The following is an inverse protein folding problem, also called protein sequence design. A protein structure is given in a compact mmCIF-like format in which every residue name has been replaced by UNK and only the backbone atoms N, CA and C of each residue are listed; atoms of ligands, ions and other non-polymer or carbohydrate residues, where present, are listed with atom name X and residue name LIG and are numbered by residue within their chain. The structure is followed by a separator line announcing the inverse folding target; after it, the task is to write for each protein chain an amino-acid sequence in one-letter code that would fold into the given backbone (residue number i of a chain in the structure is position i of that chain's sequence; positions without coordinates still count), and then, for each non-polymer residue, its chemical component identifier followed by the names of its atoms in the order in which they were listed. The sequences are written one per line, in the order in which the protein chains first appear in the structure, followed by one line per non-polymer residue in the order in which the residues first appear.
data_IF_683459636367
#
_entry.id   IF_683459636367
#
_cell.length_a   1.000
_cell.length_b   1.000
_cell.length_c   1.000
_cell.angle_alpha   90.00
_cell.angle_beta   90.00
_cell.angle_gamma   90.00
#
_symmetry.space_group_name_H-M   'P 1'
#
loop_
_entity.id
_entity.type
_entity.pdbx_description
1 polymer ?
#
# COMPACT_ATOMS: atom_id res chain seq x y z
N UNK A 1 -3.24 15.65 -9.99
CA UNK A 1 -3.11 14.69 -10.43
C UNK A 1 -4.06 13.35 -10.62
N UNK A 2 -4.11 12.90 -11.35
CA UNK A 2 -4.96 11.49 -11.55
C UNK A 2 -3.90 10.39 -11.06
N UNK A 3 -4.39 9.38 -10.65
CA UNK A 3 -3.25 8.19 -10.22
C UNK A 3 -2.80 7.91 -11.38
N UNK A 4 -2.56 7.75 -12.03
CA UNK A 4 -1.78 6.77 -13.48
C UNK A 4 -0.50 7.92 -13.45
N UNK A 5 -0.89 9.75 -13.17
CA UNK A 5 0.33 10.35 -13.58
C UNK A 5 0.74 10.39 -12.10
N UNK A 6 0.27 10.65 -10.89
CA UNK A 6 0.97 9.88 -9.53
C UNK A 6 1.82 8.84 -9.60
N UNK A 7 1.69 7.39 -10.72
CA UNK A 7 2.04 6.63 -10.48
C UNK A 7 4.00 6.70 -11.22
N UNK A 8 3.53 7.70 -12.59
CA UNK A 8 4.67 8.19 -13.14
C UNK A 8 5.46 9.21 -13.06
N UNK A 9 5.07 10.03 -11.76
CA UNK A 9 5.73 10.98 -11.16
C UNK A 9 6.45 10.10 -9.79
N UNK A 10 5.82 9.50 -9.43
CA UNK A 10 6.48 8.49 -8.00
C UNK A 10 7.84 7.32 -8.79
N UNK A 11 7.87 6.93 -10.04
CA UNK A 11 8.81 6.14 -10.92
C UNK A 11 9.86 7.39 -11.16
N UNK A 12 9.79 8.34 -11.16
CA UNK A 12 10.67 9.12 -11.93
C UNK A 12 11.60 10.20 -10.62
N UNK A 13 10.46 10.64 -9.61
CA UNK A 13 11.19 11.26 -8.74
C UNK A 13 12.02 10.07 -7.74
N UNK A 14 11.42 8.81 -7.41
CA UNK A 14 12.27 7.82 -6.80
C UNK A 14 13.80 7.44 -7.62
N UNK A 15 13.57 7.29 -9.04
CA UNK A 15 14.82 7.22 -9.55
C UNK A 15 16.00 8.86 -9.45
N UNK A 16 15.38 9.76 -9.78
CA UNK A 16 16.30 11.12 -10.09
C UNK A 16 16.58 11.17 -8.79
N UNK A 17 16.18 11.51 -7.75
CA UNK A 17 16.70 11.93 -5.95
C UNK A 17 17.16 10.76 -5.06
N UNK A 18 16.98 9.53 -6.19
CA UNK A 18 17.88 8.69 -5.54
C UNK A 18 17.58 8.23 -3.97
N UNK A 19 15.91 7.69 -3.86
CA UNK A 19 15.20 7.46 -3.10
C UNK A 19 15.22 5.51 -2.58
N UNK A 20 15.54 5.06 -1.45
CA UNK A 20 16.05 3.68 -1.46
C UNK A 20 14.54 2.73 -2.11
N UNK A 21 13.52 3.37 -2.00
CA UNK A 21 12.62 2.79 -2.73
C UNK A 21 12.75 2.58 -4.49
N UNK A 22 13.66 3.52 -4.79
CA UNK A 22 13.91 2.84 -6.56
C UNK A 22 14.73 1.67 -6.01
N UNK A 23 15.02 0.58 -5.15
CA UNK A 23 15.61 -0.50 -5.63
C UNK A 23 14.76 -1.72 -5.41
N UNK A 24 13.31 -0.99 -4.67
CA UNK A 24 12.50 -1.94 -4.59
C UNK A 24 12.58 -3.50 -5.59
N UNK A 25 12.63 -3.27 -6.37
CA UNK A 25 12.39 -4.31 -7.42
C UNK A 25 13.86 -5.12 -7.52
N UNK A 26 15.12 -4.46 -7.50
CA UNK A 26 16.01 -5.07 -7.21
C UNK A 26 15.65 -6.17 -5.41
N UNK A 27 15.75 -5.61 -4.87
CA UNK A 27 15.26 -6.11 -3.19
C UNK A 27 14.13 -6.92 -3.44
N UNK A 28 13.60 -7.25 -4.36
CA UNK A 28 12.35 -8.27 -4.56
C UNK A 28 12.74 -8.85 -5.40
N UNK A 29 13.88 -8.48 -6.22
CA UNK A 29 14.39 -10.10 -6.86
C UNK A 29 15.42 -10.58 -6.29
N UNK A 30 16.01 -10.07 -5.74
CA UNK A 30 17.39 -10.84 -3.95
C UNK A 30 16.28 -12.00 -3.08
N UNK A 31 15.14 -11.39 -2.64
CA UNK A 31 14.45 -12.31 -1.99
C UNK A 31 13.62 -13.11 -2.61
N UNK A 32 13.05 -12.71 -3.89
CA UNK A 32 12.35 -13.82 -4.51
C UNK A 32 12.36 -14.58 -5.54
N UNK A 33 14.03 -14.46 -5.46
CA UNK A 33 14.86 -15.60 -6.80
C UNK A 33 14.23 -15.13 -8.30
N UNK A 34 13.80 -13.90 -8.21
CA UNK A 34 13.16 -13.48 -9.84
C UNK A 34 14.20 -13.78 -10.67
N UNK A 35 13.82 -14.14 -12.01
CA UNK A 35 14.84 -14.10 -13.06
C UNK A 35 14.89 -13.05 -13.92
N UNK A 36 13.86 -12.09 -13.96
CA UNK A 36 13.43 -10.68 -14.79
C UNK A 36 12.62 -10.07 -13.81
N UNK A 37 13.34 -8.39 -14.03
CA UNK A 37 12.73 -7.66 -13.01
C UNK A 37 12.66 -6.79 -14.36
N UNK A 38 11.78 -5.71 -13.64
CA UNK A 38 12.02 -4.46 -14.76
C UNK A 38 12.44 -2.68 -13.65
N UNK A 39 13.57 -3.01 -13.59
CA UNK A 39 13.93 -2.14 -12.43
C UNK A 39 13.28 -0.61 -12.36
N UNK A 40 12.98 -0.04 -13.44
CA UNK A 40 12.33 0.87 -13.76
C UNK A 40 10.71 1.05 -13.20
N UNK A 41 10.12 0.58 -12.82
CA UNK A 41 8.92 0.31 -13.12
C UNK A 41 8.64 -0.14 -11.79
N UNK A 42 8.42 1.01 -10.57
CA UNK A 42 7.94 0.97 -8.98
C UNK A 42 6.42 0.78 -9.47
N UNK A 43 5.70 1.60 -9.99
CA UNK A 43 4.11 1.35 -10.02
C UNK A 43 4.05 1.47 -11.50
N UNK A 44 3.41 0.65 -11.93
CA UNK A 44 3.01 0.61 -13.64
C UNK A 44 1.72 1.44 -13.82
N UNK A 45 1.52 2.54 -14.66
CA UNK A 45 -0.16 3.26 -15.13
C UNK A 45 -0.98 2.98 -15.64
N UNK A 46 -0.16 1.14 -16.82
CA UNK A 46 -1.23 0.69 -17.06
C UNK A 46 -2.27 -0.16 -16.47
N UNK A 47 -1.55 -1.08 -15.01
CA UNK A 47 -2.55 -1.63 -13.83
C UNK A 47 -3.24 -0.62 -12.78
N UNK A 48 -2.90 0.82 -12.83
CA UNK A 48 -3.81 1.72 -11.81
C UNK A 48 -5.19 1.52 -12.00
N UNK A 49 -5.48 1.40 -10.99
CA UNK A 49 -7.20 1.74 -11.06
C UNK A 49 -7.36 3.33 -11.01
N UNK A 50 -9.02 3.52 -11.01
CA UNK A 50 -9.62 5.19 -11.07
C UNK A 50 -8.89 5.61 -9.88
N UNK A 51 -9.02 5.00 -8.71
CA UNK A 51 -8.80 5.31 -7.51
C UNK A 51 -7.80 5.03 -6.23
N UNK A 52 -7.25 4.03 -7.03
CA UNK A 52 -5.70 3.69 -6.20
C UNK A 52 -4.73 2.79 -7.52
N UNK A 53 -3.51 2.87 -6.41
CA UNK A 53 -2.24 1.74 -7.21
C UNK A 53 -1.75 1.24 -6.00
N UNK A 54 -0.79 0.21 -7.02
CA UNK A 54 0.13 -0.43 -5.76
C UNK A 54 1.26 -0.75 -6.53
N UNK A 55 2.61 -1.16 -6.16
CA UNK A 55 3.58 -1.27 -6.78
C UNK A 55 3.45 -2.48 -7.85
N UNK A 56 4.33 -2.60 -8.66
CA UNK A 56 4.17 -3.38 -9.85
C UNK A 56 4.86 -4.69 -9.01
N UNK A 57 3.81 -6.20 -9.50
CA UNK A 57 3.66 -7.19 -9.26
C UNK A 57 3.51 -7.54 -7.48
N UNK A 58 3.16 -6.44 -6.88
CA UNK A 58 2.72 -6.84 -5.76
C UNK A 58 1.67 -7.43 -5.11
N UNK A 59 1.01 -8.17 -6.00
CA UNK A 59 -0.46 -8.88 -5.79
C UNK A 59 0.06 -9.78 -4.85
N UNK A 60 0.28 -10.67 -4.68
CA UNK A 60 1.10 -11.95 -3.89
C UNK A 60 1.80 -11.09 -2.60
N UNK A 61 2.72 -9.90 -2.25
CA UNK A 61 2.93 -9.69 -1.14
C UNK A 61 2.67 -8.45 -0.58
N UNK A 62 3.21 -7.68 0.35
CA UNK A 62 3.11 -6.29 1.04
C UNK A 62 2.90 -5.28 0.18
N UNK A 63 1.92 -4.72 0.06
CA UNK A 63 1.85 -4.06 -1.03
C UNK A 63 2.11 -2.28 -0.78
N UNK A 64 2.97 -1.70 -0.97
CA UNK A 64 3.03 -0.21 -1.39
C UNK A 64 1.96 -0.09 -1.97
N UNK A 65 1.01 0.83 -1.92
CA UNK A 65 -0.11 1.35 -1.93
C UNK A 65 -0.55 2.67 -1.33
N UNK A 66 -1.18 3.38 -2.69
CA UNK A 66 -1.67 4.49 -2.30
C UNK A 66 -2.96 4.89 -3.31
N UNK A 67 -3.72 5.94 -2.94
CA UNK A 67 -4.75 6.45 -3.34
C UNK A 67 -5.88 6.83 -2.22
N UNK A 68 -7.50 7.18 -3.00
CA UNK A 68 -8.13 7.34 -2.10
C UNK A 68 -8.57 6.08 -1.68
N UNK A 69 -9.72 6.77 -0.12
CA UNK A 69 -10.36 6.09 0.62
C UNK A 69 -11.53 5.97 0.19
N UNK A 70 -11.75 4.41 -0.38
CA UNK A 70 -13.07 4.88 -1.31
C UNK A 70 -14.08 4.86 -0.34
N UNK A 71 -14.38 4.30 0.57
CA UNK A 71 -15.88 4.61 1.66
C UNK A 71 -16.05 6.06 2.14
N UNK A 72 -14.85 6.87 1.94
CA UNK A 72 -15.25 8.18 2.22
C UNK A 72 -15.85 9.34 1.04
N UNK A 73 -15.21 8.57 -0.58
CA UNK A 73 -15.68 8.84 -1.68
C UNK A 73 -17.34 8.80 -1.93
N UNK A 74 -18.25 7.64 -1.06
CA UNK A 74 -19.13 7.29 -1.49
C UNK A 74 -20.02 8.11 -0.43
N UNK A 75 -19.19 8.79 0.93
CA UNK A 75 -20.07 9.93 1.99
C UNK A 75 -19.90 11.17 0.81
N UNK A 76 -19.22 11.53 -0.31
CA UNK A 76 -19.00 12.89 -0.49
C UNK A 76 -17.52 13.34 -0.25
N UNK A 77 -17.12 12.81 1.07
CA UNK A 77 -15.41 13.08 1.50
C UNK A 77 -14.18 12.03 0.55
N UNK A 78 -13.13 13.23 0.49
CA UNK A 78 -12.22 12.88 -0.39
C UNK A 78 -10.77 12.81 1.17
N UNK A 79 -10.24 11.62 0.74
CA UNK A 79 -9.18 11.48 1.90
C UNK A 79 -7.85 10.65 0.84
N UNK A 80 -6.82 11.04 0.75
CA UNK A 80 -5.98 10.27 -0.01
C UNK A 80 -5.04 9.75 0.91
N UNK A 81 -4.30 8.35 0.68
CA UNK A 81 -3.57 7.52 1.59
C UNK A 81 -2.51 6.96 0.75
N UNK A 82 -1.28 6.43 1.67
CA UNK A 82 -0.55 5.87 1.16
C UNK A 82 0.61 5.24 2.02
N UNK A 83 0.95 4.04 1.78
CA UNK A 83 1.50 3.08 3.03
C UNK A 83 1.81 1.96 2.37
N UNK A 84 1.80 0.94 3.54
CA UNK A 84 1.30 -0.20 3.22
C UNK A 84 0.19 -0.83 3.19
N UNK A 85 -0.51 -2.42 2.37
CA UNK A 85 -1.32 -3.03 2.59
C UNK A 85 -1.16 -4.60 2.57
N UNK A 86 -2.27 -5.17 3.29
CA UNK A 86 -2.41 -6.86 3.17
C UNK A 86 -4.07 -6.32 2.18
N UNK A 87 -3.39 -6.81 0.75
CA UNK A 87 -4.81 -7.21 0.29
C UNK A 87 -5.49 -8.77 -0.04
N UNK A 88 -6.22 -9.26 0.21
CA UNK A 88 -6.31 -10.73 1.19
C UNK A 88 -7.72 -10.81 0.00
N UNK A 89 -7.79 -10.34 -0.94
CA UNK A 89 -8.58 -10.58 -2.01
C UNK A 89 -8.52 -11.94 -2.80
N UNK A 90 -9.11 -12.41 -3.24
CA UNK A 90 -8.91 -13.60 -4.10
C UNK A 90 -9.24 -13.42 -6.09
N UNK A 91 -8.60 -13.85 -6.71
CA UNK A 91 -8.37 -13.72 -7.90
C UNK A 91 -8.32 -15.23 -8.66
N UNK A 92 -8.89 -15.08 -10.22
CA UNK A 92 -8.28 -16.10 -11.08
C UNK A 92 -6.93 -16.90 -10.90
N UNK A 93 -6.02 -15.98 -10.62
CA UNK A 93 -5.14 -16.55 -10.28
C UNK A 93 -3.94 -16.23 -9.10
N UNK A 94 -4.85 -16.21 -7.95
CA UNK A 94 -4.27 -16.07 -6.69
C UNK A 94 -5.69 -16.36 -5.91
N UNK A 95 -5.82 -17.60 -5.48
CA UNK A 95 -7.13 -18.69 -5.05
C UNK A 95 -7.07 -18.65 -3.57
N UNK A 96 -5.50 -18.72 -3.03
CA UNK A 96 -5.28 -18.90 -1.33
C UNK A 96 -4.73 -17.75 -1.12
N UNK A 97 -5.13 -16.74 -1.04
CA UNK A 97 -4.52 -14.97 -0.17
C UNK A 97 -4.09 -15.38 0.89
N UNK A 98 -4.78 -16.10 1.91
CA UNK A 98 -5.29 -16.05 3.33
C UNK A 98 -3.55 -17.04 3.65
N UNK A 99 -3.13 -18.19 3.04
CA UNK A 99 -2.48 -18.92 2.83
C UNK A 99 -0.71 -18.58 3.00
N UNK A 100 -1.10 -17.27 2.31
CA UNK A 100 0.13 -16.25 2.05
C UNK A 100 0.20 -15.58 2.59
N UNK A 101 -0.94 -14.43 3.49
CA UNK A 101 -0.75 -13.53 3.90
C UNK A 101 -0.95 -13.74 5.70
N UNK A 102 -1.41 -14.87 6.36
CA UNK A 102 -1.14 -15.37 7.50
C UNK A 102 0.15 -15.23 8.14
N UNK A 103 1.42 -15.84 7.54
CA UNK A 103 2.56 -15.53 8.39
C UNK A 103 2.99 -14.19 8.14
N UNK A 104 3.01 -13.66 7.21
CA UNK A 104 2.98 -12.02 6.97
C UNK A 104 2.56 -11.02 7.97
N UNK A 105 1.38 -11.35 8.57
CA UNK A 105 0.43 -10.49 9.30
C UNK A 105 1.05 -10.60 10.72
N UNK A 106 1.51 -11.99 11.01
CA UNK A 106 2.32 -12.59 12.36
C UNK A 106 3.61 -11.92 12.60
N UNK A 107 4.39 -11.89 11.29
CA UNK A 107 5.55 -11.02 11.26
C UNK A 107 5.29 -9.46 11.96
N UNK A 108 4.21 -9.15 11.29
CA UNK A 108 4.01 -7.92 10.99
C UNK A 108 3.58 -7.10 13.12
N UNK A 109 2.69 -8.05 12.81
CA UNK A 109 2.27 -8.35 14.95
C UNK A 109 3.34 -8.13 15.81
N UNK A 110 4.40 -9.29 15.43
CA UNK A 110 5.52 -9.58 16.05
C UNK A 110 6.70 -8.03 16.23
N UNK A 111 6.82 -7.49 14.67
CA UNK A 111 7.35 -6.23 14.77
C UNK A 111 6.60 -5.01 15.61
N UNK A 112 5.33 -5.20 15.65
CA UNK A 112 4.80 -4.02 16.09
C UNK A 112 4.99 -3.74 17.64
N UNK A 113 4.96 -5.16 18.45
CA UNK A 113 5.40 -5.25 19.34
C UNK A 113 6.45 -4.55 20.36
N UNK A 114 7.67 -4.54 19.09
CA UNK A 114 8.99 -3.86 19.33
C UNK A 114 9.35 -2.79 19.17
N UNK A 115 8.18 -2.02 18.10
CA UNK A 115 8.20 -0.73 17.30
C UNK A 115 7.38 -0.04 17.33
N UNK A 116 6.14 0.14 18.60
CA UNK A 116 5.23 0.81 18.70
C UNK A 116 5.34 2.05 18.09
N UNK A 117 6.55 2.73 18.16
CA UNK A 117 6.69 4.04 18.26
C UNK A 117 6.90 4.53 16.85
N UNK A 118 7.46 3.30 15.96
CA UNK A 118 7.51 3.84 14.52
C UNK A 118 6.20 4.19 13.58
N UNK A 119 4.81 3.50 14.42
CA UNK A 119 3.91 3.88 14.07
C UNK A 119 3.09 4.85 14.59
N UNK A 120 3.52 5.69 14.99
CA UNK A 120 2.81 7.07 16.16
C UNK A 120 2.35 7.90 15.11
N UNK A 121 2.81 8.16 14.27
CA UNK A 121 2.32 8.97 12.28
C UNK A 121 1.88 7.98 11.86
N UNK A 122 1.39 7.00 11.67
CA UNK A 122 0.42 6.07 10.93
C UNK A 122 -0.93 5.58 11.34
N UNK A 123 -1.59 5.27 10.44
CA UNK A 123 -3.38 5.00 11.37
C UNK A 123 -3.65 3.57 10.11
N UNK A 124 -4.49 2.56 11.00
CA UNK A 124 -4.65 1.56 10.10
C UNK A 124 -6.31 1.87 9.84
N UNK A 125 -6.43 1.19 9.12
CA UNK A 125 -7.95 0.60 8.65
C UNK A 125 -8.17 -0.75 7.68
N UNK A 126 -9.26 -0.98 7.91
CA UNK A 126 -9.51 -3.01 7.80
C UNK A 126 -11.00 -2.75 6.98
N UNK A 127 -10.94 -2.68 5.68
CA UNK A 127 -12.16 -3.16 5.14
C UNK A 127 -12.69 -4.55 4.58
N UNK A 128 -13.79 -5.32 5.29
CA UNK A 128 -13.88 -6.11 5.41
C UNK A 128 -15.44 -6.36 3.95
N UNK A 129 -15.44 -7.82 3.51
CA UNK A 129 -16.12 -7.73 2.52
C UNK A 129 -17.91 -7.38 2.62
N UNK A 130 -17.79 -8.27 4.00
CA UNK A 130 -19.38 -7.38 4.57
C UNK A 130 -18.99 -6.86 5.60
N UNK A 131 -19.10 -5.15 5.55
CA UNK A 131 -19.62 -4.76 6.62
C UNK A 131 -19.81 -3.25 6.29
N UNK A 132 -20.21 -2.68 6.89
CA UNK A 132 -19.94 -0.93 7.10
C UNK A 132 -18.21 -1.11 6.97
N UNK A 133 -17.64 0.30 6.20
CA UNK A 133 -16.52 0.60 6.24
C UNK A 133 -15.82 1.00 7.71
N UNK A 134 -14.80 0.45 8.00
CA UNK A 134 -14.24 0.56 9.66
C UNK A 134 -13.65 2.16 9.80
N UNK A 135 -13.72 2.85 10.93
CA UNK A 135 -13.27 3.86 10.98
C UNK A 135 -11.94 3.92 11.07
N UNK A 136 -10.28 4.66 10.87
CA UNK A 136 -9.72 5.21 10.94
C UNK A 136 -9.28 5.01 12.20
N UNK A 137 -8.17 4.33 12.33
CA UNK A 137 -7.53 3.94 13.89
C UNK A 137 -6.20 4.39 14.23
N UNK A 138 -5.57 4.29 15.22
CA UNK A 138 -4.18 3.63 15.27
C UNK A 138 -4.13 2.94 15.04
N UNK A 139 -2.50 2.25 14.80
CA UNK A 139 -2.03 0.92 14.57
C UNK A 139 -2.17 -0.15 15.66
N UNK A 140 -2.75 -1.17 15.56
CA UNK A 140 -2.86 -2.38 16.24
C UNK A 140 -2.22 -3.05 15.80
N UNK A 141 -2.61 -4.49 16.48
CA UNK A 141 -2.11 -5.70 15.98
C UNK A 141 -3.44 -6.10 15.38
N UNK A 142 -2.88 -6.75 14.10
CA UNK A 142 -4.11 -7.17 13.03
C UNK A 142 -4.86 -9.06 13.74
N UNK A 143 -6.08 -8.70 14.03
CA UNK A 143 -6.59 -9.97 14.34
C UNK A 143 -6.13 -11.01 13.48
N UNK A 144 -5.58 -12.18 13.90
CA UNK A 144 -5.50 -13.35 12.87
C UNK A 144 -7.09 -13.98 12.30
N UNK A 145 -8.04 -13.77 12.81
CA UNK A 145 -9.82 -13.53 12.20
C UNK A 145 -9.80 -12.58 11.19
N UNK A 146 -8.98 -11.55 10.94
CA UNK A 146 -9.01 -10.52 9.85
C UNK A 146 -8.25 -11.28 8.16
N UNK A 147 -7.31 -12.05 8.88
CA UNK A 147 -6.48 -12.77 7.11
C UNK A 147 -7.72 -13.88 6.70
N UNK A 148 -8.65 -12.88 6.32
CA UNK A 148 -9.80 -14.12 5.61
C UNK A 148 -10.03 -13.15 3.88
N UNK A 149 -10.16 -14.53 2.74
CA UNK A 149 -10.92 -13.48 1.56
C UNK A 149 -11.20 -12.29 1.77
N UNK A 150 -11.17 -11.59 0.53
CA UNK A 150 -11.72 -10.00 0.53
C UNK A 150 -11.99 -9.11 1.58
N UNK A 151 -10.25 -9.34 2.70
CA UNK A 151 -10.20 -8.23 3.36
C UNK A 151 -9.11 -7.57 2.73
N UNK A 152 -9.10 -6.09 3.00
CA UNK A 152 -8.15 -5.09 2.70
C UNK A 152 -7.96 -4.80 4.07
N UNK A 153 -6.62 -4.72 4.55
CA UNK A 153 -5.82 -4.35 5.79
C UNK A 153 -4.84 -3.28 5.21
N UNK A 154 -4.96 -2.10 5.64
CA UNK A 154 -4.02 -0.73 5.38
C UNK A 154 -3.48 -0.49 6.38
N UNK A 155 -2.07 0.32 6.48
CA UNK A 155 -1.28 0.69 7.53
C UNK A 155 -0.38 2.33 6.24
N UNK A 156 -0.81 3.45 7.14
CA UNK A 156 -0.13 4.50 6.17
C UNK A 156 -0.39 5.65 6.99
N UNK A 157 0.16 6.46 6.08
CA UNK A 157 -0.86 8.15 6.34
C UNK A 157 -1.72 8.53 5.47
N UNK A 158 -2.72 9.40 6.04
CA UNK A 158 -3.81 10.05 5.26
C UNK A 158 -3.66 11.07 5.35
N UNK A 159 -4.48 12.08 4.22
CA UNK A 159 -4.23 13.47 4.01
C UNK A 159 -5.84 13.81 3.75
N UNK A 160 -6.53 14.24 4.52
CA UNK A 160 -7.88 15.37 3.50
C UNK A 160 -7.73 16.12 1.87
N UNK A 161 -7.47 15.34 1.19
CA UNK A 161 -7.34 15.82 -0.06
C UNK A 161 -7.42 15.10 -0.89
N UNK A 162 -8.20 16.01 -2.05
CA UNK A 162 -8.44 15.09 -3.41
C UNK A 162 -6.67 14.55 -4.41
N UNK A 163 -7.52 14.11 -5.54
CA UNK A 163 -6.58 13.86 -6.52
C UNK A 163 -6.13 14.83 -7.26
N UNK A 164 -7.01 15.81 -7.23
CA UNK A 164 -6.48 17.02 -8.14
C UNK A 164 -5.70 18.08 -6.81
N UNK A 165 -5.54 17.63 -5.80
CA UNK A 165 -4.92 18.33 -4.82
C UNK A 165 -3.27 17.45 -4.53
N UNK A 166 -3.21 16.75 -5.21
CA UNK A 166 -1.88 15.93 -5.50
C UNK A 166 -1.04 16.40 -6.38
N UNK A 167 0.21 17.06 -5.67
CA UNK A 167 1.24 17.99 -6.80
C UNK A 167 2.83 16.91 -6.27
N UNK A 168 3.56 17.73 -7.33
CA UNK A 168 4.91 16.75 -6.63
C UNK A 168 5.67 17.00 -5.43
N UNK A 169 5.35 18.25 -4.43
CA UNK A 169 5.53 18.75 -3.24
C UNK A 169 4.95 16.68 -2.55
N UNK A 170 4.18 16.64 -3.05
CA UNK A 170 3.15 15.27 -1.94
C UNK A 170 3.98 14.14 -2.72
N UNK A 171 4.20 13.86 -3.90
CA UNK A 171 5.31 12.31 -4.01
C UNK A 171 6.78 12.00 -3.20
N UNK A 172 7.32 13.18 -2.90
CA UNK A 172 8.30 13.43 -2.28
C UNK A 172 7.61 12.95 -0.74
N UNK A 173 7.10 13.18 -0.35
CA UNK A 173 6.26 12.73 0.73
C UNK A 173 5.76 11.40 0.46
N UNK A 174 5.35 10.33 -0.29
CA UNK A 174 4.62 9.59 -0.63
C UNK A 174 6.38 8.94 -0.11
N UNK A 175 7.31 9.17 -0.83
CA UNK A 175 8.81 8.52 -1.44
C UNK A 175 9.23 8.00 -0.13
N UNK A 176 9.51 9.07 0.43
CA UNK A 176 9.63 9.07 1.89
C UNK A 176 9.18 8.17 2.95
N UNK A 177 7.83 8.02 2.53
CA UNK A 177 7.03 7.61 3.46
C UNK A 177 7.19 5.72 3.19
N UNK A 178 7.63 5.59 1.81
CA UNK A 178 7.70 4.15 1.46
C UNK A 178 9.45 4.02 1.65
N UNK A 179 10.10 5.08 1.70
CA UNK A 179 11.86 4.28 2.67
C UNK A 179 12.07 3.65 3.86
N UNK A 180 10.80 4.11 4.37
CA UNK A 180 11.07 4.01 5.96
C UNK A 180 10.05 2.45 6.11
N UNK A 181 9.38 2.13 5.27
CA UNK A 181 8.64 1.07 5.31
C UNK A 181 8.81 -0.27 4.91
#
# INVERSE_FOLDING_TARGET
MNIKQICEEINRVAQNDSHEFADLQLIRQSIRGLKRIREDILFNPRDAKEDYAFHYGGRKELQFNFGLVGWKKRKGETQFRYGIAFSIERSQYFHNPEEVFLPRVKVFNNFLETNRSYFNSYKMYIHRETGDPEDITNVEKISLQDVKSNTFIFIGKFEEKSLEEIYNSNIETILNAFDYC
#
